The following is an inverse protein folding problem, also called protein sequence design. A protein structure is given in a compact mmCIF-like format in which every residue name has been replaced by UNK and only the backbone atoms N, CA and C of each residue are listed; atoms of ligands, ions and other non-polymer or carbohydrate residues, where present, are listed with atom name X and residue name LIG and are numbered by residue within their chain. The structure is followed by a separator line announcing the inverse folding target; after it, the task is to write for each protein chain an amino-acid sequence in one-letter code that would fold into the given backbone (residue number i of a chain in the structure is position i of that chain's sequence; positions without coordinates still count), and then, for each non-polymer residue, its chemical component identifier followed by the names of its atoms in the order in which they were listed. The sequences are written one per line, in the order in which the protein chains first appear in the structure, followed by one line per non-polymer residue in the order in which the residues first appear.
data_IF_880906963118
#
_entry.id   IF_880906963118
#
_cell.length_a   1.000
_cell.length_b   1.000
_cell.length_c   1.000
_cell.angle_alpha   90.00
_cell.angle_beta   90.00
_cell.angle_gamma   90.00
#
_symmetry.space_group_name_H-M   'P 1'
#
loop_
_entity.id
_entity.type
_entity.pdbx_description
1 polymer ?
#
# COMPACT_ATOMS: atom_id res chain seq x y z
N UNK A 1 -4.02 -11.37 31.91
CA UNK A 1 -3.21 -11.20 30.80
C UNK A 1 -2.57 -9.76 29.92
N UNK A 2 -1.89 -10.00 29.32
CA UNK A 2 -0.87 -9.09 28.73
C UNK A 2 -1.65 -8.29 27.67
N UNK A 3 -2.42 -7.30 28.07
CA UNK A 3 -3.38 -6.43 27.19
C UNK A 3 -1.99 -5.76 26.36
N UNK A 4 -1.75 -6.37 24.88
CA UNK A 4 -0.54 -5.37 24.50
C UNK A 4 -1.41 -4.46 23.63
N UNK A 5 -1.19 -2.99 24.65
CA UNK A 5 -1.53 -2.00 24.31
C UNK A 5 -1.25 -1.90 22.26
N UNK A 6 -2.16 -2.44 21.59
CA UNK A 6 -1.78 -2.38 20.20
C UNK A 6 -1.73 -0.76 19.88
N UNK A 7 -0.31 -0.22 20.11
CA UNK A 7 -0.12 0.60 19.55
C UNK A 7 -0.47 0.82 18.09
N UNK A 8 -1.29 1.97 17.84
CA UNK A 8 -1.68 2.34 16.16
C UNK A 8 -1.01 2.29 15.12
N UNK A 9 -0.63 1.44 14.63
CA UNK A 9 0.93 1.65 13.68
C UNK A 9 -0.08 2.48 12.80
N UNK A 10 1.33 3.32 12.36
CA UNK A 10 1.24 4.80 11.37
C UNK A 10 0.41 3.83 10.04
N UNK A 11 -0.61 4.24 9.71
CA UNK A 11 -1.47 3.63 8.12
C UNK A 11 0.24 3.52 6.94
N UNK A 12 0.00 2.58 6.62
CA UNK A 12 0.96 2.71 5.06
C UNK A 12 0.76 3.18 3.96
N UNK A 13 1.51 4.47 3.79
CA UNK A 13 1.73 5.89 2.44
C UNK A 13 1.52 4.99 1.17
N UNK A 14 1.12 5.32 0.21
CA UNK A 14 1.02 5.21 -0.99
C UNK A 14 2.80 4.88 -1.90
N UNK A 15 2.90 3.55 -1.95
CA UNK A 15 4.33 3.05 -2.15
C UNK A 15 4.60 2.94 -3.97
N UNK A 16 4.98 3.63 -4.28
CA UNK A 16 5.26 3.52 -5.67
C UNK A 16 6.15 2.02 -5.95
N UNK A 17 5.46 1.88 -7.32
CA UNK A 17 5.68 0.42 -7.93
C UNK A 17 7.51 -0.07 -7.77
N UNK A 18 8.20 0.87 -7.90
CA UNK A 18 9.91 0.60 -7.35
C UNK A 18 9.75 -0.14 -5.83
N UNK A 19 9.18 0.52 -5.03
CA UNK A 19 9.52 -0.31 -3.72
C UNK A 19 8.13 -0.91 -3.56
N UNK A 20 6.86 -1.33 -3.58
CA UNK A 20 6.38 -2.63 -4.17
C UNK A 20 6.84 -3.89 -4.28
N UNK A 21 7.72 -3.49 -5.75
CA UNK A 21 8.64 -4.63 -6.37
C UNK A 21 9.92 -4.96 -5.42
N UNK A 22 10.57 -4.09 -4.93
CA UNK A 22 11.87 -5.46 -4.26
C UNK A 22 11.17 -5.27 -2.79
N UNK A 23 9.88 -4.93 -1.82
CA UNK A 23 9.53 -5.42 -0.84
C UNK A 23 8.88 -6.97 -0.95
N UNK A 24 8.53 -7.11 -2.60
CA UNK A 24 7.77 -8.64 -2.62
C UNK A 24 8.86 -9.45 -3.14
N UNK A 25 9.78 -8.96 -3.93
CA UNK A 25 11.07 -9.54 -4.07
C UNK A 25 12.01 -9.85 -2.43
N UNK A 26 12.15 -9.40 -1.86
CA UNK A 26 12.60 -9.44 -0.14
C UNK A 26 11.46 -10.26 0.31
N UNK A 27 9.92 -10.34 0.23
CA UNK A 27 9.42 -11.37 1.17
C UNK A 27 9.37 -12.82 0.01
N UNK A 28 9.33 -12.87 -1.02
CA UNK A 28 9.39 -14.06 -1.91
C UNK A 28 10.92 -14.47 -1.58
N UNK A 29 11.89 -14.38 -1.38
CA UNK A 29 13.70 -15.00 -0.83
C UNK A 29 14.33 -14.39 -2.39
N UNK A 30 13.52 -13.64 -3.40
CA UNK A 30 14.33 -13.74 -4.54
C UNK A 30 15.72 -12.32 -4.58
N UNK A 31 15.74 -11.79 -3.21
CA UNK A 31 16.28 -10.55 -3.06
C UNK A 31 17.72 -11.07 -2.72
N UNK A 32 18.57 -10.83 -3.95
CA UNK A 32 20.09 -11.75 -3.33
C UNK A 32 20.70 -10.33 -3.46
N UNK A 33 20.93 -8.93 -3.57
CA UNK A 33 21.60 -7.87 -3.67
C UNK A 33 22.61 -7.66 -2.30
N UNK A 34 24.11 -7.51 -2.26
CA UNK A 34 25.24 -7.80 -1.42
C UNK A 34 25.07 -6.30 -0.90
N UNK A 35 25.10 -6.28 0.57
CA UNK A 35 24.96 -4.76 1.32
C UNK A 35 25.78 -3.55 0.49
N UNK A 36 26.99 -3.79 -0.06
CA UNK A 36 27.78 -2.98 -0.76
C UNK A 36 27.21 -2.51 -2.02
N UNK A 37 26.40 -3.10 -2.67
CA UNK A 37 26.01 -2.60 -4.19
C UNK A 37 24.35 -2.24 -3.76
N UNK A 38 23.85 -2.09 -2.56
CA UNK A 38 22.50 -2.01 -2.18
C UNK A 38 22.17 -0.14 -2.68
N UNK A 39 21.13 -0.07 -3.49
CA UNK A 39 20.47 1.07 -3.75
C UNK A 39 20.17 1.98 -2.52
N UNK A 40 20.21 2.92 -2.26
CA UNK A 40 19.50 3.73 -1.20
C UNK A 40 17.64 3.47 -1.45
N UNK A 41 17.14 3.36 -2.24
CA UNK A 41 15.61 2.76 -1.82
C UNK A 41 15.52 1.27 -1.43
N UNK A 42 16.82 0.17 -2.12
CA UNK A 42 16.64 -0.92 -1.58
C UNK A 42 16.43 -1.19 0.14
N UNK A 43 17.58 -0.17 0.84
CA UNK A 43 18.01 0.08 2.29
C UNK A 43 16.69 -0.17 2.59
N UNK A 44 16.15 1.37 2.44
CA UNK A 44 15.09 1.90 2.92
C UNK A 44 13.67 0.63 3.24
N UNK A 45 13.49 -0.18 1.72
CA UNK A 45 12.74 -0.82 2.06
C UNK A 45 13.19 -2.43 3.03
N UNK A 46 14.07 -2.54 3.13
CA UNK A 46 14.77 -3.35 4.09
C UNK A 46 14.38 -2.50 5.06
N UNK A 47 14.92 -1.63 5.63
CA UNK A 47 14.32 -1.08 6.78
C UNK A 47 12.68 -0.97 7.23
N UNK A 48 11.69 -0.64 6.01
CA UNK A 48 10.69 -0.90 6.35
C UNK A 48 10.00 -1.92 6.51
N UNK A 49 10.41 -2.89 5.89
CA UNK A 49 9.92 -4.77 6.61
C UNK A 49 10.41 -5.26 7.46
N UNK A 50 11.69 -4.82 8.56
CA UNK A 50 11.90 -4.84 9.46
C UNK A 50 11.30 -4.45 10.32
N UNK A 51 11.01 -2.97 10.40
CA UNK A 51 10.05 -2.35 10.98
C UNK A 51 8.43 -2.61 10.96
N UNK A 52 7.95 -3.37 9.64
CA UNK A 52 6.52 -4.04 9.66
C UNK A 52 6.48 -5.24 9.44
N UNK A 53 6.45 -5.76 10.76
CA UNK A 53 6.46 -7.59 10.39
C UNK A 53 4.88 -7.77 9.96
N UNK A 54 4.10 -7.02 9.77
CA UNK A 54 2.80 -7.18 9.42
C UNK A 54 2.02 -7.30 7.75
N UNK A 55 3.80 -7.19 6.77
CA UNK A 55 4.31 -7.58 5.79
C UNK A 55 3.79 -8.87 5.22
N UNK A 56 3.18 -9.43 4.27
CA UNK A 56 2.80 -11.02 3.62
C UNK A 56 2.87 -10.88 2.38
N UNK A 57 3.02 -12.08 2.10
CA UNK A 57 2.66 -12.37 0.52
C UNK A 57 1.67 -13.01 0.58
N UNK A 58 0.20 -12.20 -0.22
CA UNK A 58 -1.01 -13.31 -0.48
C UNK A 58 -0.63 -14.28 -1.63
N UNK A 59 -1.72 -15.09 -1.62
CA UNK A 59 -1.81 -16.19 -2.36
C UNK A 59 -1.37 -15.87 -4.20
N UNK A 60 -1.50 -14.87 -4.54
CA UNK A 60 -1.50 -14.50 -6.11
C UNK A 60 0.18 -13.49 -5.92
N UNK A 61 1.07 -13.47 -4.94
CA UNK A 61 1.96 -13.17 -4.88
C UNK A 61 1.79 -11.60 -4.64
N UNK A 62 0.62 -11.46 -4.16
CA UNK A 62 0.03 -9.69 -4.07
C UNK A 62 1.25 -9.15 -2.58
N UNK A 63 1.30 -8.04 -2.12
CA UNK A 63 1.68 -7.67 -1.22
C UNK A 63 0.90 -7.06 -0.22
N UNK A 64 0.40 -8.22 0.63
CA UNK A 64 -0.09 -7.66 1.75
C UNK A 64 0.32 -7.10 2.85
N UNK A 65 -0.65 -5.96 4.17
CA UNK A 65 -0.16 -5.59 5.01
C UNK A 65 -1.47 -5.09 5.86
N UNK A 66 -1.12 -6.01 7.07
CA UNK A 66 -2.05 -6.19 8.15
C UNK A 66 -3.14 -7.07 7.61
N UNK A 67 -3.03 -8.10 6.66
CA UNK A 67 -4.24 -8.61 6.13
C UNK A 67 -4.91 -8.14 4.71
N UNK A 68 -4.41 -6.74 4.47
CA UNK A 68 -5.00 -5.84 3.51
C UNK A 68 -4.25 -6.01 2.49
N UNK A 69 -4.61 -5.66 1.09
CA UNK A 69 -3.88 -5.56 -0.18
C UNK A 69 -3.43 -4.47 -0.13
N UNK A 70 -1.91 -4.34 -0.73
CA UNK A 70 -1.71 -3.05 -0.76
C UNK A 70 -1.17 -2.28 -1.96
N UNK A 71 -2.24 -1.45 -2.49
CA UNK A 71 -2.38 -0.74 -3.17
C UNK A 71 -1.23 0.05 -3.79
N UNK A 72 -1.23 -0.14 -5.05
CA UNK A 72 0.60 0.77 -5.72
C UNK A 72 -0.20 1.95 -6.17
N UNK A 73 0.66 3.44 -5.57
CA UNK A 73 0.55 4.57 -5.71
C UNK A 73 -0.13 4.34 -7.67
N UNK A 74 0.66 4.28 -8.17
CA UNK A 74 0.17 4.19 -9.92
C UNK A 74 -1.32 3.78 -10.25
N UNK A 75 -1.51 2.67 -9.49
CA UNK A 75 -2.59 1.85 -9.84
C UNK A 75 -3.76 2.73 -9.27
N UNK A 76 -3.73 3.41 -7.93
CA UNK A 76 -5.09 4.45 -7.17
C UNK A 76 -5.68 4.94 -8.31
N UNK A 77 -5.40 5.74 -9.21
CA UNK A 77 -6.10 6.65 -9.97
C UNK A 77 -7.39 5.64 -10.50
N UNK A 78 -7.32 4.64 -10.91
CA UNK A 78 -7.62 3.09 -11.85
C UNK A 78 -8.98 2.64 -10.99
N UNK A 79 -8.33 2.57 -9.46
CA UNK A 79 -9.38 2.02 -8.39
C UNK A 79 -10.34 3.27 -8.17
N UNK A 80 -9.69 4.71 -8.21
CA UNK A 80 -10.81 5.20 -7.86
C UNK A 80 -11.57 5.85 -8.52
N UNK A 81 -11.14 6.21 -10.07
CA UNK A 81 -12.04 5.69 -10.78
C UNK A 81 -13.31 4.98 -10.78
N UNK A 82 -12.91 3.44 -11.03
CA UNK A 82 -13.81 2.68 -11.19
C UNK A 82 -14.98 2.87 -10.22
N UNK A 83 -14.02 3.24 -8.39
CA UNK A 83 -15.39 3.16 -7.58
C UNK A 83 -16.35 4.48 -7.66
N UNK A 84 -15.79 5.17 -8.41
CA UNK A 84 -16.81 6.53 -8.50
C UNK A 84 -17.30 6.31 -9.70
N UNK A 85 -17.12 5.97 -10.77
CA UNK A 85 -18.14 5.23 -11.67
C UNK A 85 -19.57 4.24 -11.10
N UNK A 86 -18.93 3.15 -10.49
CA UNK A 86 -19.85 2.31 -9.63
C UNK A 86 -20.64 2.87 -8.86
N UNK A 87 -20.33 4.36 -7.73
CA UNK A 87 -20.86 4.69 -6.90
C UNK A 87 -21.84 5.90 -7.46
N UNK A 88 -22.10 6.60 -8.61
CA UNK A 88 -22.41 7.33 -9.49
C UNK A 88 -21.95 8.91 -8.72
N UNK A 89 -20.72 8.84 -8.98
CA UNK A 89 -20.07 10.37 -8.32
C UNK A 89 -20.17 10.91 -6.79
N UNK A 90 -19.56 9.61 -5.99
CA UNK A 90 -19.36 9.26 -4.83
C UNK A 90 -18.20 10.93 -4.67
N UNK A 91 -18.33 10.94 -3.48
CA UNK A 91 -17.18 12.15 -2.93
C UNK A 91 -15.61 11.22 -2.11
N UNK A 92 -14.66 11.62 -2.25
CA UNK A 92 -13.23 10.89 -1.55
C UNK A 92 -13.89 9.93 -0.13
N UNK A 93 -14.17 10.40 0.76
CA UNK A 93 -14.76 10.05 1.86
C UNK A 93 -15.23 8.15 1.51
N UNK A 94 -16.14 8.35 0.68
CA UNK A 94 -17.38 7.49 0.69
C UNK A 94 -16.44 6.13 -0.20
N UNK A 95 -15.41 6.55 -1.14
CA UNK A 95 -14.63 5.64 -1.63
C UNK A 95 -13.32 5.23 -0.97
N UNK A 96 -12.51 6.29 -0.07
CA UNK A 96 -12.04 5.61 1.14
C UNK A 96 -12.52 4.75 1.66
N UNK A 97 -13.72 4.88 2.26
CA UNK A 97 -14.37 3.95 3.56
C UNK A 97 -14.71 2.72 2.66
N UNK A 98 -15.15 2.35 1.41
CA UNK A 98 -15.01 1.60 0.94
C UNK A 98 -13.67 0.24 0.72
N UNK A 99 -12.56 1.21 -0.19
CA UNK A 99 -11.40 0.53 -0.50
C UNK A 99 -10.62 0.39 0.74
N UNK A 100 -10.64 0.68 2.05
CA UNK A 100 -9.80 0.50 3.22
C UNK A 100 -10.54 -0.70 4.13
N UNK A 101 -11.29 -1.38 3.30
CA UNK A 101 -11.94 -2.40 3.96
C UNK A 101 -11.34 -3.84 3.37
N UNK A 102 -10.53 -3.66 2.08
CA UNK A 102 -9.68 -5.03 1.47
C UNK A 102 -8.79 -4.12 0.99
N UNK A 103 -8.19 -3.02 1.18
CA UNK A 103 -6.64 -2.42 0.37
C UNK A 103 -6.25 -1.39 1.83
N UNK A 104 -5.23 -1.24 1.73
CA UNK A 104 -4.06 -0.38 2.34
C UNK A 104 -3.12 0.66 1.46
N UNK A 105 -2.16 1.26 1.64
CA UNK A 105 -1.36 2.07 0.77
C UNK A 105 -1.95 3.18 0.31
N UNK A 106 -2.77 4.11 1.32
CA UNK A 106 -3.83 5.23 0.12
C UNK A 106 -3.73 5.95 1.74
N UNK A 107 -4.07 7.13 1.13
CA UNK A 107 -4.92 8.37 2.37
C UNK A 107 -6.35 9.04 1.65
N UNK A 108 -7.12 9.09 2.11
CA UNK A 108 -8.00 9.90 1.79
C UNK A 108 -8.13 11.55 0.69
N UNK A 109 -6.51 12.08 1.23
CA UNK A 109 -6.23 13.22 0.49
C UNK A 109 -5.71 12.76 -0.88
N UNK A 110 -5.13 11.28 -1.23
CA UNK A 110 -4.77 11.28 -2.55
C UNK A 110 -6.30 10.98 -3.11
N UNK A 111 -6.60 10.09 -2.70
CA UNK A 111 -7.95 10.10 -3.55
C UNK A 111 -8.55 11.64 -3.81
N UNK A 112 -9.01 12.70 -3.01
CA UNK A 112 -9.75 13.41 -3.31
C UNK A 112 -8.78 14.34 -4.35
N UNK A 113 -7.34 14.22 -4.29
CA UNK A 113 -6.61 14.70 -5.62
C UNK A 113 -6.81 14.43 -6.90
N UNK A 114 -6.61 13.17 -6.58
CA UNK A 114 -7.14 11.82 -7.49
C UNK A 114 -8.67 12.75 -8.36
N UNK A 115 -9.56 12.58 -7.78
CA UNK A 115 -10.96 13.09 -7.97
C UNK A 115 -11.06 14.64 -8.40
N UNK A 116 -10.07 15.48 -8.13
CA UNK A 116 -10.06 17.28 -8.26
C UNK A 116 -8.96 17.07 -9.84
N UNK A 117 -8.56 16.11 -10.06
CA UNK A 117 -7.59 15.89 -11.22
C UNK A 117 -8.41 15.64 -12.47
N UNK A 118 -9.00 14.41 -12.10
CA UNK A 118 -9.79 13.83 -12.79
C UNK A 118 -11.10 14.92 -13.89
N UNK A 119 -11.42 14.51 -15.23
CA UNK A 119 -12.27 15.31 -15.81
C UNK A 119 -13.52 14.34 -15.69
N UNK A 120 -13.97 13.89 -14.72
CA UNK A 120 -14.97 12.99 -14.82
C UNK A 120 -16.56 13.65 -14.86
#
# INVERSE_FOLDING_TARGET
MKEAIRRKRKQLGCLPRSKYDIIVRCLNGSFDVPVKKRTPEENICLAMIRKRKDFELGDRGSLLCGGKQVLVKEDLPRFVEKMFMENKGCGARVIYNKLKVNYTGFSEQAILEILYNSKY
#
